data_IF_424341134802
#
_entry.id   IF_424341134802
#
_cell.length_a   1.000
_cell.length_b   1.000
_cell.length_c   1.000
_cell.angle_alpha   90.00
_cell.angle_beta   90.00
_cell.angle_gamma   90.00
#
_symmetry.space_group_name_H-M   'P 1'
#
loop_
_entity.id
_entity.type
_entity.pdbx_description
1 polymer ?
#
# COMPACT_ATOMS: atom_id res chain seq x y z
N UNK A 1 6.37 -15.71 11.31
CA UNK A 1 5.62 -14.40 11.63
C UNK A 1 4.17 -14.66 11.55
N UNK A 2 3.21 -14.35 12.44
CA UNK A 2 2.05 -14.70 12.56
C UNK A 2 1.36 -12.85 12.39
N UNK A 3 1.03 -13.04 10.34
CA UNK A 3 -0.08 -11.85 10.42
C UNK A 3 -1.02 -11.50 11.19
N UNK A 4 -1.54 -10.87 11.52
CA UNK A 4 -2.44 -11.07 12.65
C UNK A 4 -3.61 -11.02 11.83
N UNK A 5 -4.56 -12.45 11.42
CA UNK A 5 -5.57 -12.45 10.55
C UNK A 5 -6.92 -11.39 10.99
N UNK A 6 -7.01 -11.31 12.25
CA UNK A 6 -8.36 -10.69 12.77
C UNK A 6 -8.10 -9.19 12.23
N UNK A 7 -6.82 -8.18 12.01
CA UNK A 7 -6.94 -7.09 11.47
C UNK A 7 -7.00 -7.62 10.21
N UNK A 8 -7.07 -8.16 9.32
CA UNK A 8 -7.39 -8.40 7.80
C UNK A 8 -9.00 -8.18 7.83
N UNK A 9 -9.77 -9.07 9.12
CA UNK A 9 -11.01 -8.78 8.99
C UNK A 9 -11.66 -7.43 9.34
N UNK A 10 -10.99 -6.83 9.98
CA UNK A 10 -11.56 -5.43 10.66
C UNK A 10 -11.86 -5.05 9.55
N UNK A 11 -11.06 -5.15 8.97
CA UNK A 11 -10.68 -4.02 7.61
C UNK A 11 -11.71 -3.99 6.61
N UNK A 12 -11.34 -5.31 6.29
CA UNK A 12 -12.64 -6.20 4.97
C UNK A 12 -13.87 -5.60 5.51
N UNK A 13 -14.59 -5.57 7.04
CA UNK A 13 -15.61 -4.98 7.65
C UNK A 13 -15.68 -3.41 7.48
N UNK A 14 -14.47 -2.53 7.62
CA UNK A 14 -15.02 -1.30 7.27
C UNK A 14 -14.42 -0.88 5.95
N UNK A 15 -14.33 -1.61 5.01
CA UNK A 15 -14.33 -0.92 3.53
C UNK A 15 -14.99 -1.74 2.67
N UNK A 16 -16.11 -2.64 3.26
CA UNK A 16 -17.52 -3.17 3.33
C UNK A 16 -18.90 -2.03 2.93
N UNK A 17 -18.32 -1.37 3.92
CA UNK A 17 -19.26 -0.34 4.39
C UNK A 17 -18.99 0.72 3.68
N UNK A 18 -18.08 1.29 3.15
CA UNK A 18 -17.61 2.36 2.52
C UNK A 18 -18.51 2.66 1.31
N UNK A 19 -18.39 3.35 1.01
CA UNK A 19 -18.81 4.07 -0.55
C UNK A 19 -18.01 4.44 -1.46
N UNK A 20 -18.39 5.01 -2.72
CA UNK A 20 -17.19 5.35 -3.44
C UNK A 20 -15.83 6.46 -2.96
N UNK A 21 -16.57 7.44 -2.28
CA UNK A 21 -16.25 8.53 -1.86
C UNK A 21 -15.36 8.18 -0.95
N UNK A 22 -15.36 7.52 0.19
CA UNK A 22 -15.16 7.32 1.32
C UNK A 22 -13.52 6.32 1.17
N UNK A 23 -14.25 5.44 -0.34
CA UNK A 23 -13.07 4.13 -0.42
C UNK A 23 -12.20 5.22 -0.99
N UNK A 24 -12.13 5.64 -2.10
CA UNK A 24 -10.93 7.04 -2.58
C UNK A 24 -10.35 7.86 -1.77
N UNK A 25 -11.21 8.07 -0.81
CA UNK A 25 -10.57 8.88 0.23
C UNK A 25 -9.46 8.37 1.18
N UNK A 26 -9.97 7.23 1.20
CA UNK A 26 -9.37 5.75 2.68
C UNK A 26 -7.86 5.54 1.38
N UNK A 27 -8.07 5.07 0.06
CA UNK A 27 -6.60 4.63 -0.64
C UNK A 27 -5.68 6.19 -0.78
N UNK A 28 -6.42 7.46 -0.86
CA UNK A 28 -5.28 8.46 -1.05
C UNK A 28 -4.96 8.61 0.25
N UNK A 29 -5.32 7.96 1.28
CA UNK A 29 -4.49 8.46 2.52
C UNK A 29 -3.37 7.03 2.81
N UNK A 30 -4.22 5.89 2.60
CA UNK A 30 -2.96 4.54 2.41
C UNK A 30 -2.20 4.54 1.89
N UNK A 31 -2.15 5.44 0.69
CA UNK A 31 -0.83 5.72 -0.71
C UNK A 31 -0.02 6.95 -0.06
N UNK A 32 -0.51 8.10 1.24
CA UNK A 32 0.65 9.13 1.47
C UNK A 32 1.07 8.30 2.99
N UNK A 33 0.45 7.83 3.60
CA UNK A 33 1.15 7.05 4.87
C UNK A 33 2.17 6.12 4.42
N UNK A 34 1.67 5.57 3.38
CA UNK A 34 2.38 4.05 2.92
C UNK A 34 3.62 4.56 2.43
N UNK A 35 3.85 6.09 2.17
CA UNK A 35 5.10 6.74 1.15
C UNK A 35 6.09 7.22 2.07
N UNK A 36 5.23 7.56 3.59
CA UNK A 36 5.93 8.12 4.62
C UNK A 36 6.77 6.94 5.28
N UNK A 37 6.01 5.68 5.33
CA UNK A 37 6.90 4.67 6.08
C UNK A 37 7.72 3.97 5.23
N UNK A 38 7.67 4.04 3.72
CA UNK A 38 8.92 4.03 2.85
C UNK A 38 10.06 4.90 3.02
N UNK A 39 9.19 6.04 3.11
CA UNK A 39 10.93 7.13 3.43
C UNK A 39 11.72 6.98 4.78
N UNK A 40 11.14 6.78 5.68
CA UNK A 40 11.77 6.25 7.42
C UNK A 40 12.07 4.96 7.04
N UNK A 41 11.97 4.10 6.51
CA UNK A 41 12.80 3.13 6.12
C UNK A 41 13.95 3.26 5.28
N UNK A 42 14.28 3.89 4.45
CA UNK A 42 15.07 4.18 3.39
C UNK A 42 16.40 5.13 4.31
N UNK A 43 16.00 5.78 5.33
CA UNK A 43 16.75 6.57 6.41
C UNK A 43 17.43 5.37 7.42
N UNK A 44 16.88 4.26 7.63
CA UNK A 44 17.33 3.39 8.29
C UNK A 44 18.11 2.13 7.85
N UNK A 45 18.60 2.07 6.30
CA UNK A 45 18.84 0.75 5.83
C UNK A 45 20.15 1.96 5.09
N UNK A 46 21.24 0.93 4.34
CA UNK A 46 22.08 1.53 3.47
C UNK A 46 22.35 0.71 2.11
N UNK A 47 22.71 1.40 1.36
CA UNK A 47 22.74 0.92 -0.33
C UNK A 47 22.26 0.85 -1.13
N UNK A 48 21.71 -0.02 -1.75
CA UNK A 48 20.51 -0.20 -2.98
C UNK A 48 19.10 -0.46 -2.05
N UNK A 49 19.24 -1.30 -0.84
CA UNK A 49 17.81 -1.04 -0.17
C UNK A 49 17.37 0.26 -0.09
N UNK A 50 18.33 0.91 0.30
CA UNK A 50 17.82 2.53 0.74
C UNK A 50 17.59 3.22 -0.38
N UNK A 51 17.80 2.85 -1.98
CA UNK A 51 17.45 3.31 -3.12
C UNK A 51 15.99 2.74 -3.49
N UNK A 52 15.82 1.33 -3.14
CA UNK A 52 14.91 1.00 -3.48
C UNK A 52 13.53 1.36 -2.96
N UNK A 53 13.65 1.47 -1.36
CA UNK A 53 12.73 2.48 -0.67
C UNK A 53 12.30 3.42 -0.78
N UNK A 54 13.50 4.59 -1.40
CA UNK A 54 13.14 5.97 -2.43
C UNK A 54 11.96 5.81 -3.29
N UNK A 55 12.34 5.15 -3.98
CA UNK A 55 11.69 4.46 -5.25
C UNK A 55 10.51 4.15 -5.12
N UNK A 56 10.16 3.48 -4.24
CA UNK A 56 8.57 2.79 -3.43
C UNK A 56 7.96 3.55 -3.22
N UNK A 57 8.57 5.05 -2.26
CA UNK A 57 7.90 6.07 -1.71
C UNK A 57 7.66 7.06 -2.94
N UNK A 58 8.65 6.75 -4.06
CA UNK A 58 7.97 7.79 -5.06
C UNK A 58 6.84 7.23 -5.45
N UNK A 59 6.77 6.19 -6.16
CA UNK A 59 5.64 5.41 -6.59
C UNK A 59 4.53 5.80 -6.09
N UNK A 60 4.34 5.75 -4.33
CA UNK A 60 3.35 6.02 -3.52
C UNK A 60 2.61 6.76 -3.91
N UNK A 61 3.65 8.14 -3.74
CA UNK A 61 3.50 9.50 -3.79
C UNK A 61 2.76 9.93 -5.39
N UNK A 62 3.39 8.98 -6.29
CA UNK A 62 2.75 9.78 -7.46
C UNK A 62 1.25 8.71 -7.69
N UNK A 63 0.98 7.53 -7.18
CA UNK A 63 -0.50 7.47 -7.06
C UNK A 63 -1.49 7.99 -6.50
N UNK A 64 -0.76 8.62 -4.82
CA UNK A 64 -1.60 9.43 -4.10
C UNK A 64 -2.27 10.52 -5.04
N UNK A 65 -1.44 10.97 -5.91
CA UNK A 65 -1.58 12.33 -6.37
C UNK A 65 -2.26 12.15 -7.59
N UNK A 66 -2.31 10.96 -8.77
CA UNK A 66 -2.99 10.43 -9.65
C UNK A 66 -4.86 10.24 -8.80
N UNK A 67 -4.80 9.15 -7.80
CA UNK A 67 -5.86 9.00 -6.78
C UNK A 67 -6.57 10.58 -6.72
N UNK A 68 -5.76 11.73 -5.83
CA UNK A 68 -6.23 13.21 -5.63
C UNK A 68 -6.96 13.84 -6.88
N UNK A 69 -6.21 13.66 -7.66
CA UNK A 69 -6.74 13.88 -9.07
C UNK A 69 -8.15 13.59 -9.69
N UNK A 70 -8.16 12.07 -9.79
CA UNK A 70 -9.57 11.64 -9.30
C UNK A 70 -10.35 12.20 -8.90
N UNK A 71 -9.90 12.10 -7.77
CA UNK A 71 -11.43 13.07 -6.49
C UNK A 71 -11.62 13.98 -6.71
N UNK A 72 -10.86 15.11 -7.57
CA UNK A 72 -11.22 16.02 -7.64
C UNK A 72 -12.14 16.28 -8.54
N UNK A 73 -12.07 15.49 -9.55
CA UNK A 73 -12.64 15.24 -10.94
C UNK A 73 -14.30 14.71 -10.35
N UNK A 74 -14.05 13.42 -9.49
CA UNK A 74 -15.22 12.52 -9.28
C UNK A 74 -16.40 13.47 -7.91
N UNK A 75 -15.58 14.47 -7.61
CA UNK A 75 -16.52 14.92 -6.21
C UNK A 75 -15.28 16.27 -5.87
N UNK A 76 -16.15 16.91 -6.99
CA UNK A 76 -15.23 18.69 -7.42
C UNK A 76 -15.89 19.69 -5.98
N UNK A 77 -15.05 20.01 -5.81
CA UNK A 77 -15.09 21.26 -4.28
C UNK A 77 -15.40 20.33 -3.00
N UNK A 78 -15.22 18.86 -3.04
CA UNK A 78 -15.10 18.16 -1.55
C UNK A 78 -13.76 17.68 -1.28
N UNK A 79 -13.20 17.59 -0.30
CA UNK A 79 -12.09 17.24 0.37
C UNK A 79 -11.86 15.90 0.73
N UNK A 80 -11.21 14.99 0.48
CA UNK A 80 -10.93 13.37 0.87
C UNK A 80 -10.70 13.58 2.10
N UNK A 81 -11.50 12.38 2.99
CA UNK A 81 -11.96 11.93 4.45
C UNK A 81 -10.48 11.74 4.62
N UNK A 82 -10.24 12.63 5.80
CA UNK A 82 -8.85 11.84 7.04
C UNK A 82 -9.39 10.78 7.49
N UNK A 83 -8.52 10.11 7.01
CA UNK A 83 -8.80 8.41 7.53
C UNK A 83 -7.50 8.35 8.87
N UNK A 84 -7.96 8.33 10.00
CA UNK A 84 -6.98 7.82 10.86
C UNK A 84 -6.93 6.24 11.28
N UNK A 85 -6.62 5.86 9.76
CA UNK A 85 -6.73 4.29 9.69
C UNK A 85 -5.13 3.93 9.70
N UNK A 86 -4.78 3.28 10.36
CA UNK A 86 -2.99 2.89 10.34
C UNK A 86 -3.32 2.38 9.13
N UNK A 87 -2.23 2.51 8.31
CA UNK A 87 -1.93 2.03 6.57
C UNK A 87 -2.15 0.70 6.50
N UNK A 88 -2.69 0.19 5.90
CA UNK A 88 -3.14 -1.51 6.38
C UNK A 88 -2.41 -2.50 5.75
N UNK A 89 -1.38 -1.94 4.49
CA UNK A 89 -0.83 -2.55 3.83
C UNK A 89 0.78 -2.14 4.37
N UNK A 90 1.03 -1.34 5.42
CA UNK A 90 1.96 -1.14 6.10
C UNK A 90 1.84 -1.65 7.81
N UNK A 91 0.59 -2.08 8.19
CA UNK A 91 0.58 -2.43 9.71
C UNK A 91 1.48 -3.42 9.80
N UNK A 92 1.32 -4.53 9.56
CA UNK A 92 2.69 -5.75 10.09
C UNK A 92 3.99 -5.54 9.90
N UNK A 93 4.09 -4.17 8.75
CA UNK A 93 5.30 -3.80 8.28
C UNK A 93 5.87 -2.94 9.84
N UNK A 94 4.98 -2.05 10.20
CA UNK A 94 6.06 -1.11 10.74
C UNK A 94 6.28 -1.64 12.51
N UNK A 95 5.34 -2.67 12.94
CA UNK A 95 5.86 -2.99 14.19
C UNK A 95 7.19 -4.08 14.42
N UNK A 96 6.91 -4.73 13.17
CA UNK A 96 7.93 -5.72 12.75
C UNK A 96 9.57 -5.28 12.39
N UNK A 97 9.29 -4.42 12.07
CA UNK A 97 10.37 -3.67 10.90
C UNK A 97 11.13 -2.63 11.89
N UNK A 98 10.81 -2.54 13.12
CA UNK A 98 11.01 -1.48 14.01
C UNK A 98 12.75 -2.26 14.54
N UNK A 99 12.87 -3.86 14.29
CA UNK A 99 13.19 -4.55 15.03
C UNK A 99 14.28 -5.38 14.40
N UNK A 100 14.10 -4.94 13.00
CA UNK A 100 15.12 -5.91 12.70
C UNK A 100 16.13 -4.93 11.84
N UNK A 101 17.12 -5.39 11.68
CA UNK A 101 18.80 -5.16 10.98
C UNK A 101 18.92 -5.87 10.19
N UNK A 102 17.70 -7.00 9.72
CA UNK A 102 18.14 -7.70 8.69
C UNK A 102 17.48 -7.60 7.13
N UNK A 103 18.10 -7.87 6.14
CA UNK A 103 17.45 -7.50 4.97
C UNK A 103 16.69 -8.22 4.39
N UNK A 104 17.12 -9.57 4.68
CA UNK A 104 15.70 -10.57 4.59
C UNK A 104 14.15 -10.44 5.07
N UNK A 105 14.46 -9.79 6.44
CA UNK A 105 12.90 -9.86 6.96
C UNK A 105 12.16 -8.61 6.67
N UNK A 106 13.21 -7.09 5.95
CA UNK A 106 12.97 -6.05 5.15
C UNK A 106 11.91 -6.41 3.71
N UNK A 107 12.74 -7.87 3.11
CA UNK A 107 11.71 -7.79 1.60
C UNK A 107 10.74 -8.57 2.29
N UNK A 108 10.85 -9.25 2.71
CA UNK A 108 9.84 -10.23 3.77
C UNK A 108 8.70 -9.69 3.90
N UNK A 109 8.45 -8.61 4.81
CA UNK A 109 7.49 -7.92 5.27
C UNK A 109 7.25 -6.31 3.94
N UNK A 110 8.10 -6.50 3.05
CA UNK A 110 7.80 -5.25 2.26
C UNK A 110 7.04 -5.92 1.22
N UNK A 111 7.02 -7.68 0.62
CA UNK A 111 6.48 -8.34 -0.02
C UNK A 111 4.39 -8.57 0.56
N UNK A 112 4.87 -8.94 2.07
CA UNK A 112 3.65 -8.73 2.83
C UNK A 112 3.00 -7.78 2.57
N UNK A 113 3.38 -6.23 2.54
CA UNK A 113 2.76 -4.88 2.16
C UNK A 113 1.98 -5.05 0.86
N UNK A 114 2.97 -5.42 0.01
CA UNK A 114 2.80 -5.43 -1.42
C UNK A 114 1.54 -6.21 -1.85
N UNK A 115 1.88 -7.22 -1.37
CA UNK A 115 0.92 -8.31 -1.63
C UNK A 115 -0.98 -8.46 -0.90
N UNK A 116 -0.75 -7.45 0.11
CA UNK A 116 -2.10 -7.29 0.93
C UNK A 116 -2.38 -5.89 0.01
N UNK A 117 -1.53 -5.02 -0.17
CA UNK A 117 -2.09 -3.58 -1.23
C UNK A 117 -2.74 -4.55 -2.31
N UNK A 118 -2.17 -5.14 -2.69
CA UNK A 118 -2.95 -5.85 -3.64
C UNK A 118 -4.69 -6.54 -3.51
N UNK A 119 -4.29 -7.04 -2.67
CA UNK A 119 -6.02 -8.07 -2.40
C UNK A 119 -6.69 -6.68 -1.73
N UNK A 120 -6.55 -5.86 -1.39
CA UNK A 120 -7.63 -5.00 -0.87
C UNK A 120 -7.65 -3.83 -2.53
N UNK A 121 -7.15 -3.34 -3.19
CA UNK A 121 -7.24 -2.44 -4.50
C UNK A 121 -8.41 -3.98 -5.45
N UNK A 122 -8.04 -5.10 -5.56
CA UNK A 122 -8.60 -6.00 -6.42
C UNK A 122 -10.28 -6.14 -5.46
N UNK A 123 -9.95 -6.20 -4.27
CA UNK A 123 -11.42 -6.02 -3.50
C UNK A 123 -12.04 -4.36 -4.04
N UNK A 124 -11.58 -3.43 -3.78
CA UNK A 124 -12.39 -2.52 -4.00
C UNK A 124 -12.44 -2.00 -5.38
N UNK A 125 -12.26 -2.88 -6.25
CA UNK A 125 -12.31 -2.30 -7.81
C UNK A 125 -13.11 -3.96 -7.48
N UNK A 126 -13.90 -4.46 -6.84
CA UNK A 126 -14.98 -5.32 -7.02
C UNK A 126 -16.60 -4.78 -6.45
N UNK A 127 -15.55 -3.92 -5.63
CA UNK A 127 -17.02 -3.13 -4.72
C UNK A 127 -17.31 -1.55 -4.92
N UNK A 128 -16.49 -1.07 -5.54
CA UNK A 128 -16.32 0.48 -6.60
C UNK A 128 -18.34 -0.67 -7.14
N UNK A 129 -18.98 0.81 -6.90
CA UNK A 129 -20.56 1.24 -8.03
C UNK A 129 -19.99 2.08 -9.45
N UNK A 130 -19.00 2.51 -9.09
CA UNK A 130 -18.31 3.56 -10.17
C UNK A 130 -17.10 2.84 -11.34
N UNK A 131 -17.74 2.61 -12.54
CA UNK A 131 -16.42 1.98 -13.19
C UNK A 131 -15.19 2.73 -13.70
N UNK A 132 -15.47 3.69 -13.66
CA UNK A 132 -13.74 4.82 -13.85
C UNK A 132 -13.17 4.79 -11.80
N UNK A 133 -13.92 4.36 -11.29
CA UNK A 133 -13.11 4.06 -9.79
C UNK A 133 -12.56 2.96 -9.88
N UNK A 134 -13.58 1.66 -10.57
CA UNK A 134 -12.84 0.30 -10.58
C UNK A 134 -11.94 -0.13 -11.18
N UNK A 135 -12.00 0.91 -12.33
CA UNK A 135 -10.79 0.64 -13.80
C UNK A 135 -9.38 1.26 -12.45
N UNK A 136 -9.31 2.25 -12.04
CA UNK A 136 -8.36 2.79 -11.05
C UNK A 136 -7.74 1.58 -10.55
N UNK A 137 -8.65 1.04 -9.43
CA UNK A 137 -8.62 0.07 -8.55
C UNK A 137 -7.83 -1.07 -8.64
N UNK A 138 -8.26 -1.15 -10.12
CA UNK A 138 -7.57 -2.53 -11.10
C UNK A 138 -6.51 -2.14 -11.09
N UNK A 139 -5.80 -0.92 -11.72
CA UNK A 139 -4.47 -0.49 -12.20
C UNK A 139 -3.70 -0.55 -10.98
N UNK A 140 -4.03 -0.21 -9.80
CA UNK A 140 -3.40 0.34 -8.35
C UNK A 140 -3.14 -1.44 -8.09
N UNK A 141 -3.80 -2.78 -8.27
CA UNK A 141 -4.07 -3.76 -8.04
C UNK A 141 -2.64 -4.37 -8.53
N UNK A 142 -2.76 -4.46 -10.21
CA UNK A 142 -1.70 -4.54 -11.27
C UNK A 142 -0.09 -3.86 -10.92
N UNK A 143 -0.41 -2.88 -10.94
CA UNK A 143 0.52 -1.97 -9.96
C UNK A 143 1.81 -2.74 -8.56
N UNK A 144 0.49 -2.89 -7.88
CA UNK A 144 1.08 -3.76 -6.07
C UNK A 144 1.21 -5.22 -6.55
N UNK A 145 0.86 -6.11 -7.72
CA UNK A 145 1.49 -7.07 -8.30
C UNK A 145 2.73 -7.31 -8.83
N UNK A 146 3.02 -6.08 -9.79
CA UNK A 146 4.25 -5.98 -10.39
C UNK A 146 5.41 -5.93 -9.62
N UNK A 147 5.23 -4.64 -7.82
CA UNK A 147 6.02 -4.41 -6.99
C UNK A 147 6.41 -5.68 -6.09
N UNK A 148 5.67 -6.41 -6.08
CA UNK A 148 5.45 -7.67 -5.49
C UNK A 148 6.51 -8.67 -6.48
N UNK A 149 6.78 -8.78 -7.71
CA UNK A 149 7.37 -9.50 -8.14
C UNK A 149 8.93 -9.32 -8.63
N UNK A 150 8.61 -7.95 -8.07
CA UNK A 150 10.05 -7.21 -8.41
C UNK A 150 10.73 -7.77 -7.00
N UNK A 151 10.14 -7.07 -5.97
CA UNK A 151 10.62 -7.69 -4.76
C UNK A 151 11.05 -9.17 -4.23
N UNK A 152 10.55 -9.88 -4.93
CA UNK A 152 10.35 -11.62 -4.66
C UNK A 152 11.67 -12.20 -5.30
N UNK A 153 12.25 -11.39 -6.77
CA UNK A 153 13.39 -11.70 -7.34
C UNK A 153 14.57 -11.05 -6.34
N UNK A 154 14.47 -10.27 -6.06
CA UNK A 154 15.77 -9.45 -5.05
C UNK A 154 15.43 -10.43 -3.89
N UNK A 155 14.51 -11.01 -2.89
CA UNK A 155 13.86 -11.85 -2.02
C UNK A 155 15.07 -13.04 -2.30
N UNK A 156 14.51 -13.40 -3.65
CA UNK A 156 15.52 -14.84 -4.02
C UNK A 156 17.01 -14.52 -4.22
N UNK A 157 17.19 -13.65 -4.51
CA UNK A 157 18.65 -13.16 -5.04
C UNK A 157 19.86 -13.20 -3.35
N UNK A 158 19.18 -12.88 -2.58
CA UNK A 158 19.19 -12.27 -1.44
C UNK A 158 19.27 -13.97 -0.24
N UNK A 159 18.28 -14.73 -0.49
CA UNK A 159 18.26 -15.91 0.51
C UNK A 159 19.24 -17.07 -0.69
N UNK A 160 19.69 -16.59 -1.59
CA UNK A 160 20.50 -17.67 -2.36
C UNK A 160 20.02 -18.74 -3.30
N UNK A 161 18.97 -18.37 -3.25
CA UNK A 161 18.44 -19.87 -4.38
C UNK A 161 18.18 -19.68 -6.09
#
# INVERSE_FOLDING_TARGET
MVIDVDIIQDVEILLKNLNGYELLSYAICNEKCGAETYEWLAKRVEGMLADEFLQLAGEKRKHAAQMSELFERLYPGMKPLEFNAPPLDTLPVCTEMMRVGDVENALALALISEAMGRDIYRKLQRMAGDEEVATLFGELAAIKENAYERLLKLYNEVIGE
#
